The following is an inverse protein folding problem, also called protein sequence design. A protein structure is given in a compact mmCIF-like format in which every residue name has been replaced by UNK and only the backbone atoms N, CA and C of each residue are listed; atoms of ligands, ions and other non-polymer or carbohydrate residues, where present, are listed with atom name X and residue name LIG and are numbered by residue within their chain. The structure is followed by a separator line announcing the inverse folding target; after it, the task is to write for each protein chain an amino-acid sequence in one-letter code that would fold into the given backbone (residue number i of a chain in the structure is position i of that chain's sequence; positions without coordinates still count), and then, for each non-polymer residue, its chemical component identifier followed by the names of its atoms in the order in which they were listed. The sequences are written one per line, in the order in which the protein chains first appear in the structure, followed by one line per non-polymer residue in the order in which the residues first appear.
data_IF_938884714986
#
_entry.id   IF_938884714986
#
_cell.length_a   1.000
_cell.length_b   1.000
_cell.length_c   1.000
_cell.angle_alpha   90.00
_cell.angle_beta   90.00
_cell.angle_gamma   90.00
#
_symmetry.space_group_name_H-M   'P 1'
#
loop_
_entity.id
_entity.type
_entity.pdbx_description
1 polymer ?
#
# COMPACT_ATOMS: atom_id res chain seq x y z
N UNK A 1 -5.09 -39.74 -60.40
CA UNK A 1 -4.03 -38.59 -58.99
C UNK A 1 -4.50 -39.29 -57.62
N UNK A 2 -3.88 -40.32 -57.04
CA UNK A 2 -4.05 -40.95 -55.81
C UNK A 2 -3.25 -39.91 -54.71
N UNK A 3 -4.47 -39.60 -53.68
CA UNK A 3 -3.28 -39.27 -52.35
C UNK A 3 -3.20 -40.38 -51.30
N UNK A 4 -2.12 -39.47 -51.09
CA UNK A 4 -1.35 -40.29 -50.07
C UNK A 4 -1.91 -40.09 -48.77
N UNK A 5 -2.37 -40.51 -47.78
CA UNK A 5 -3.10 -40.55 -46.66
C UNK A 5 -2.14 -41.60 -45.42
N UNK A 6 -1.22 -41.39 -45.69
CA UNK A 6 0.24 -41.41 -44.95
C UNK A 6 0.19 -40.64 -43.96
N UNK A 7 0.18 -41.19 -42.09
CA UNK A 7 0.15 -39.52 -41.45
C UNK A 7 1.64 -39.22 -41.09
N UNK A 8 1.82 -37.99 -40.74
CA UNK A 8 3.07 -37.27 -40.55
C UNK A 8 3.90 -37.69 -39.65
N UNK A 9 5.08 -37.91 -39.66
CA UNK A 9 5.99 -38.73 -38.22
C UNK A 9 6.06 -37.84 -36.86
N UNK A 10 6.24 -38.59 -36.35
CA UNK A 10 5.80 -37.94 -34.78
C UNK A 10 7.58 -36.74 -34.53
N UNK A 11 7.04 -35.73 -34.30
CA UNK A 11 8.21 -34.76 -33.47
C UNK A 11 9.32 -35.64 -32.89
N UNK A 12 10.75 -35.18 -33.00
CA UNK A 12 11.48 -35.24 -31.93
C UNK A 12 11.56 -34.81 -30.94
N UNK A 13 11.35 -35.49 -29.86
CA UNK A 13 11.41 -34.81 -28.28
C UNK A 13 12.69 -34.08 -28.32
N UNK A 14 13.13 -32.94 -28.47
CA UNK A 14 13.69 -31.92 -28.13
C UNK A 14 14.22 -32.37 -26.30
N UNK A 15 15.32 -32.49 -25.99
CA UNK A 15 15.38 -32.28 -24.66
C UNK A 15 15.92 -30.97 -24.03
N UNK A 16 14.63 -30.87 -23.39
CA UNK A 16 14.58 -29.29 -22.66
C UNK A 16 15.83 -29.56 -21.37
N UNK A 17 16.68 -29.19 -21.20
CA UNK A 17 17.18 -28.75 -20.54
C UNK A 17 16.74 -27.93 -19.84
N UNK A 18 16.79 -28.04 -18.22
CA UNK A 18 16.67 -27.09 -17.54
C UNK A 18 17.23 -25.37 -17.16
N UNK A 19 16.37 -24.72 -17.12
CA UNK A 19 17.03 -23.30 -17.03
C UNK A 19 17.82 -23.29 -15.97
N UNK A 20 18.84 -22.51 -15.92
CA UNK A 20 19.95 -22.39 -14.87
C UNK A 20 19.00 -21.63 -14.04
N UNK A 21 19.25 -21.42 -12.18
CA UNK A 21 18.74 -21.19 -11.52
C UNK A 21 19.02 -19.58 -11.48
N UNK A 22 18.15 -18.48 -11.31
CA UNK A 22 18.19 -16.71 -11.35
C UNK A 22 19.30 -16.28 -10.10
N UNK A 23 20.27 -17.39 -9.18
CA UNK A 23 21.36 -16.40 -8.41
C UNK A 23 22.64 -16.59 -9.40
N UNK A 24 22.54 -17.30 -10.30
CA UNK A 24 24.37 -18.20 -10.86
C UNK A 24 24.47 -16.14 -12.05
N UNK A 25 23.73 -15.64 -12.14
CA UNK A 25 24.17 -14.61 -13.06
C UNK A 25 24.41 -13.50 -12.32
N UNK A 26 24.77 -13.61 -11.01
CA UNK A 26 25.06 -12.09 -10.14
C UNK A 26 26.41 -11.91 -9.64
N UNK A 27 27.62 -13.17 -10.33
CA UNK A 27 28.71 -12.83 -9.38
C UNK A 27 29.90 -12.26 -10.22
N UNK A 28 29.70 -11.57 -11.45
CA UNK A 28 30.44 -10.92 -12.32
C UNK A 28 30.41 -9.65 -12.12
N UNK A 29 29.54 -9.20 -11.82
CA UNK A 29 29.01 -7.67 -11.90
C UNK A 29 29.95 -7.62 -10.55
N UNK A 30 29.88 -7.70 -9.45
CA UNK A 30 30.12 -7.39 -8.58
C UNK A 30 31.43 -6.85 -8.25
N UNK A 31 32.52 -7.48 -9.16
CA UNK A 31 34.26 -7.00 -9.21
C UNK A 31 34.54 -5.95 -9.96
N UNK A 32 33.86 -5.90 -10.66
CA UNK A 32 33.82 -4.65 -11.83
C UNK A 32 33.49 -3.30 -11.28
N UNK A 33 32.57 -3.13 -10.13
CA UNK A 33 32.61 -1.72 -9.13
C UNK A 33 33.36 -1.38 -8.39
N UNK A 34 34.33 -2.32 -7.95
CA UNK A 34 34.71 -1.98 -6.76
C UNK A 34 36.38 -1.37 -7.38
N UNK A 35 36.79 -1.64 -8.08
CA UNK A 35 38.09 -0.76 -9.18
C UNK A 35 38.13 0.60 -9.94
N UNK A 36 36.21 1.00 -9.50
CA UNK A 36 36.29 2.61 -10.29
C UNK A 36 36.28 3.63 -9.26
N UNK A 37 35.49 3.47 -8.34
CA UNK A 37 35.60 4.06 -6.87
C UNK A 37 36.48 5.03 -6.86
N UNK A 38 37.98 4.08 -6.49
CA UNK A 38 39.35 5.40 -6.40
C UNK A 38 39.77 5.93 -7.50
N UNK A 39 39.80 6.06 -8.79
CA UNK A 39 40.11 6.72 -9.80
C UNK A 39 39.16 7.63 -9.97
N UNK A 40 37.97 8.10 -9.61
CA UNK A 40 37.36 9.07 -9.80
C UNK A 40 37.65 9.90 -8.95
N UNK A 41 38.03 9.52 -7.45
CA UNK A 41 38.80 10.43 -6.49
C UNK A 41 40.33 11.37 -6.51
N UNK A 42 40.78 10.41 -7.18
CA UNK A 42 42.31 10.96 -7.60
C UNK A 42 42.10 11.83 -9.03
N UNK A 43 40.96 11.52 -9.66
CA UNK A 43 40.83 13.02 -10.90
C UNK A 43 40.08 14.21 -10.27
N UNK A 44 39.10 13.86 -9.25
CA UNK A 44 39.15 15.24 -8.53
C UNK A 44 40.04 16.33 -7.66
N UNK A 45 40.50 15.23 -7.40
CA UNK A 45 41.82 16.35 -6.53
C UNK A 45 42.65 17.29 -7.41
N UNK A 46 43.42 16.17 -8.77
CA UNK A 46 44.14 16.51 -9.30
C UNK A 46 43.64 17.99 -10.38
N UNK A 47 41.91 17.91 -10.43
CA UNK A 47 41.59 19.16 -10.89
C UNK A 47 41.60 20.38 -10.00
N UNK A 48 41.34 20.19 -8.79
CA UNK A 48 41.86 20.97 -7.59
C UNK A 48 43.03 21.73 -7.16
N UNK A 49 44.24 20.92 -7.73
CA UNK A 49 45.63 21.69 -8.21
C UNK A 49 46.22 22.18 -8.93
N UNK A 50 45.34 21.80 -10.18
CA UNK A 50 45.83 22.28 -11.53
C UNK A 50 44.94 24.27 -11.52
N UNK A 51 43.75 24.24 -11.38
CA UNK A 51 42.90 25.24 -11.25
C UNK A 51 42.96 26.22 -9.89
N UNK A 52 43.97 26.23 -9.32
CA UNK A 52 44.32 27.21 -8.19
C UNK A 52 43.22 27.74 -7.68
N UNK A 53 42.91 27.13 -6.69
CA UNK A 53 42.00 27.77 -5.51
C UNK A 53 42.00 27.25 -3.98
N UNK A 54 42.84 27.75 -3.38
CA UNK A 54 43.94 27.38 -2.32
C UNK A 54 42.69 28.04 -1.30
N UNK A 55 42.40 27.28 -0.20
CA UNK A 55 41.79 27.86 0.98
C UNK A 55 42.38 29.20 2.03
N UNK A 56 41.85 30.33 1.62
CA UNK A 56 42.48 31.36 2.22
C UNK A 56 41.61 32.99 2.05
N UNK A 57 40.48 33.17 1.53
CA UNK A 57 39.69 34.14 0.85
C UNK A 57 38.40 34.43 1.88
N UNK A 58 38.49 35.59 2.45
CA UNK A 58 37.87 35.49 3.94
C UNK A 58 36.01 36.09 2.93
N UNK A 59 35.57 35.79 3.09
CA UNK A 59 33.72 35.95 2.67
C UNK A 59 33.53 37.68 2.41
N UNK A 60 33.61 38.99 1.55
CA UNK A 60 32.78 39.68 1.57
C UNK A 60 31.41 39.83 2.63
N UNK A 61 31.22 40.81 3.42
CA UNK A 61 30.50 41.46 4.34
C UNK A 61 28.78 42.06 3.75
N UNK A 62 28.17 41.45 3.40
CA UNK A 62 26.70 42.28 2.71
C UNK A 62 26.05 43.50 3.87
N UNK A 63 26.44 45.08 2.88
CA UNK A 63 25.87 45.87 3.64
C UNK A 63 24.41 46.24 3.27
N UNK A 64 24.11 46.17 5.03
CA UNK A 64 22.96 46.61 5.27
C UNK A 64 22.08 48.19 4.87
N UNK A 65 21.63 48.40 3.81
CA UNK A 65 20.63 49.82 3.34
C UNK A 65 19.36 49.30 3.91
N UNK A 66 18.45 50.73 4.25
CA UNK A 66 17.79 51.10 5.25
C UNK A 66 16.31 50.47 4.88
N UNK A 67 15.35 50.22 5.97
CA UNK A 67 13.97 50.43 6.07
C UNK A 67 13.18 51.50 5.23
N UNK A 68 12.71 51.75 4.94
CA UNK A 68 12.12 53.66 4.44
C UNK A 68 10.60 53.44 5.39
N UNK A 69 10.54 53.96 6.45
CA UNK A 69 9.02 54.59 7.00
C UNK A 69 8.32 55.19 5.98
N UNK A 70 6.68 54.72 6.00
CA UNK A 70 5.91 55.81 5.69
C UNK A 70 4.53 56.24 6.67
N UNK A 71 5.05 56.97 7.15
CA UNK A 71 4.10 57.61 8.62
C UNK A 71 2.57 57.92 7.84
N UNK A 72 1.59 57.87 8.43
CA UNK A 72 0.14 58.38 8.56
C UNK A 72 -0.55 58.95 10.07
N UNK A 73 -0.17 59.98 10.60
CA UNK A 73 -1.09 60.52 11.42
C UNK A 73 -2.35 60.04 11.91
N UNK A 74 -3.03 59.89 13.40
CA UNK A 74 -2.93 60.31 14.41
C UNK A 74 -4.44 60.23 14.75
N UNK A 75 -4.84 60.33 15.84
CA UNK A 75 -4.19 60.54 17.63
C UNK A 75 -5.21 60.91 18.70
N UNK A 76 -4.69 60.71 19.74
CA UNK A 76 -5.47 61.01 21.14
C UNK A 76 -6.14 59.72 22.15
N UNK A 77 -6.17 59.25 22.91
CA UNK A 77 -5.29 60.04 24.70
C UNK A 77 -6.13 60.09 25.61
N UNK A 78 -5.34 59.00 26.43
CA UNK A 78 -5.54 59.38 28.02
C UNK A 78 -6.58 58.45 28.35
N UNK A 79 -6.17 57.58 30.09
CA UNK A 79 -6.58 57.80 30.95
C UNK A 79 -7.54 56.16 30.77
N UNK A 80 -7.95 55.42 32.26
CA UNK A 80 -7.36 55.33 32.67
C UNK A 80 -7.63 53.65 33.46
N UNK A 81 -6.77 53.40 34.40
CA UNK A 81 -7.18 51.88 35.45
C UNK A 81 -7.90 52.34 36.26
N UNK A 82 -8.69 51.41 36.40
CA UNK A 82 -9.61 51.52 37.75
C UNK A 82 -9.95 49.90 37.95
N UNK A 83 -9.43 48.99 38.82
CA UNK A 83 -9.76 48.02 39.89
C UNK A 83 -11.14 47.94 40.37
N UNK A 84 -12.05 47.22 40.05
CA UNK A 84 -12.85 47.00 41.16
C UNK A 84 -13.24 45.41 41.01
N UNK A 85 -12.31 45.10 42.75
CA UNK A 85 -13.02 43.80 43.06
C UNK A 85 -14.28 43.63 43.52
N UNK A 86 -15.39 42.43 43.13
CA UNK A 86 -16.54 42.05 43.88
C UNK A 86 -16.86 40.45 44.30
N UNK A 87 -16.84 39.90 45.14
CA UNK A 87 -17.17 38.62 45.81
C UNK A 87 -17.75 38.77 47.04
N UNK A 88 -18.58 38.34 47.57
CA UNK A 88 -19.69 36.67 46.55
C UNK A 88 -21.23 37.30 47.20
N UNK A 89 -22.53 37.17 46.74
CA UNK A 89 -23.05 35.60 48.07
C UNK A 89 -24.19 35.09 46.76
N UNK A 90 -25.15 34.27 46.84
CA UNK A 90 -25.27 33.03 46.64
C UNK A 90 -26.99 32.87 45.86
N UNK A 91 -26.91 32.28 44.51
CA UNK A 91 -28.07 31.86 44.43
C UNK A 91 -27.98 30.55 44.00
N UNK A 92 -28.96 29.73 44.41
CA UNK A 92 -28.74 28.06 44.39
C UNK A 92 -28.78 27.23 42.41
N UNK A 93 -28.71 26.03 42.56
CA UNK A 93 -27.81 25.54 41.41
C UNK A 93 -29.33 24.75 40.78
N UNK A 94 -29.65 25.36 39.57
CA UNK A 94 -30.30 25.03 38.60
C UNK A 94 -29.46 23.56 37.87
N UNK A 95 -29.59 22.06 38.29
CA UNK A 95 -29.03 20.94 37.73
C UNK A 95 -29.85 21.06 36.42
N UNK A 96 -29.54 21.15 35.33
CA UNK A 96 -29.74 20.70 34.09
C UNK A 96 -28.69 19.43 33.65
N UNK A 97 -29.34 18.19 34.54
CA UNK A 97 -29.17 17.04 33.94
C UNK A 97 -28.93 16.66 32.40
N UNK A 98 -28.00 16.83 31.58
CA UNK A 98 -27.96 16.66 30.35
C UNK A 98 -28.22 15.06 30.56
N UNK A 99 -29.08 14.51 29.98
CA UNK A 99 -29.24 13.14 29.62
C UNK A 99 -28.88 12.99 28.45
N UNK A 100 -27.77 12.29 28.70
CA UNK A 100 -27.34 11.19 27.61
C UNK A 100 -28.26 10.79 26.91
N UNK A 101 -28.64 10.98 25.69
CA UNK A 101 -29.33 10.40 25.20
C UNK A 101 -28.85 9.12 24.16
N UNK A 102 -28.87 7.90 24.89
CA UNK A 102 -28.14 6.60 24.50
C UNK A 102 -28.91 6.69 22.59
N UNK A 103 -28.14 6.88 21.77
CA UNK A 103 -28.38 6.59 20.45
C UNK A 103 -28.97 5.68 20.37
N UNK A 104 -30.44 4.97 19.88
CA UNK A 104 -30.93 3.94 19.43
C UNK A 104 -30.30 3.19 18.62
N UNK A 105 -30.24 1.80 18.71
CA UNK A 105 -29.42 0.83 17.93
C UNK A 105 -29.61 1.06 16.06
N UNK A 106 -28.61 1.66 15.37
CA UNK A 106 -28.59 1.82 14.16
C UNK A 106 -29.39 0.74 13.00
N UNK A 107 -30.87 1.23 12.36
CA UNK A 107 -31.11 0.22 11.87
C UNK A 107 -30.07 -1.03 11.32
N UNK A 108 -30.62 -2.08 10.95
CA UNK A 108 -30.02 -3.25 9.99
C UNK A 108 -29.44 -2.62 8.75
N UNK A 109 -28.19 -3.03 8.45
CA UNK A 109 -27.62 -2.50 7.02
C UNK A 109 -28.63 -3.06 6.00
N UNK A 110 -28.82 -2.76 5.05
CA UNK A 110 -29.97 -2.98 3.93
C UNK A 110 -28.62 -3.28 2.76
N UNK A 111 -28.92 -4.53 1.62
CA UNK A 111 -28.21 -4.66 0.21
C UNK A 111 -27.73 -6.10 0.11
N UNK A 112 -27.15 -5.86 -0.66
CA UNK A 112 -26.45 -7.55 -1.27
C UNK A 112 -25.57 -7.80 -0.15
N UNK A 113 -24.74 -7.59 0.87
CA UNK A 113 -23.78 -7.82 1.99
C UNK A 113 -24.14 -7.54 3.17
N UNK A 114 -25.69 -7.48 3.41
CA UNK A 114 -26.26 -7.03 4.91
C UNK A 114 -25.80 -8.82 5.52
N UNK A 115 -25.18 -8.18 6.12
CA UNK A 115 -24.58 -9.61 7.64
C UNK A 115 -23.37 -10.01 7.29
N UNK A 116 -22.65 -9.61 6.45
CA UNK A 116 -21.19 -9.80 5.93
C UNK A 116 -20.22 -8.92 6.59
N UNK A 117 -19.39 -9.76 6.95
CA UNK A 117 -18.30 -8.89 7.07
C UNK A 117 -17.01 -8.81 6.65
N UNK A 118 -16.27 -7.70 5.84
CA UNK A 118 -15.28 -7.93 5.01
C UNK A 118 -14.13 -7.21 5.95
N UNK A 119 -13.30 -7.61 5.76
CA UNK A 119 -11.48 -6.67 5.99
C UNK A 119 -11.17 -6.59 4.72
N UNK A 120 -10.57 -5.19 5.04
CA UNK A 120 -9.93 -4.63 3.86
C UNK A 120 -8.50 -3.73 4.63
N UNK A 121 -7.31 -4.49 4.00
CA UNK A 121 -5.94 -4.43 4.81
C UNK A 121 -5.40 -3.47 3.60
N UNK A 122 -4.98 -2.08 4.19
CA UNK A 122 -4.32 -1.01 3.42
C UNK A 122 -2.65 -1.46 3.91
N UNK A 123 -2.22 -2.02 2.07
CA UNK A 123 -1.09 -2.15 2.03
C UNK A 123 -0.44 -1.23 2.95
N UNK A 124 0.92 -1.78 3.61
CA UNK A 124 1.88 -0.49 4.18
C UNK A 124 1.32 0.41 5.21
N UNK A 125 1.81 1.28 5.78
CA UNK A 125 1.47 2.28 6.52
C UNK A 125 2.69 3.56 6.47
N UNK A 126 1.72 4.50 6.03
CA UNK A 126 2.12 6.11 5.70
C UNK A 126 3.42 6.63 6.71
N UNK A 127 3.54 6.32 8.11
CA UNK A 127 4.24 6.85 8.69
C UNK A 127 5.76 5.70 8.67
N UNK A 128 5.68 4.68 8.29
CA UNK A 128 6.19 3.51 9.24
C UNK A 128 7.83 3.51 8.20
N UNK A 129 8.29 4.29 7.70
CA UNK A 129 9.94 4.31 6.78
C UNK A 129 10.14 5.24 7.92
N UNK A 130 9.48 5.66 9.15
CA UNK A 130 10.33 6.66 10.04
C UNK A 130 10.40 5.45 11.46
N UNK A 131 9.94 3.87 11.30
CA UNK A 131 10.08 3.07 12.31
C UNK A 131 10.88 2.11 11.69
N UNK A 132 12.12 2.25 11.19
CA UNK A 132 13.04 1.25 10.59
C UNK A 132 13.05 -0.05 10.80
N UNK A 133 13.69 0.51 12.93
CA UNK A 133 13.93 -0.95 13.58
C UNK A 133 12.83 -1.52 13.53
N UNK A 134 11.43 -1.07 13.83
CA UNK A 134 10.20 -1.74 14.34
C UNK A 134 9.48 -2.62 13.12
N UNK A 135 9.55 -2.08 12.25
CA UNK A 135 9.29 -2.60 10.95
C UNK A 135 9.91 -3.60 10.28
N UNK A 136 11.47 -3.99 10.43
CA UNK A 136 12.93 -5.07 10.40
C UNK A 136 12.38 -6.28 11.76
N UNK A 137 11.70 -5.79 12.37
CA UNK A 137 11.84 -7.06 13.19
C UNK A 137 10.76 -8.10 12.74
N UNK A 138 11.63 -9.29 12.91
CA UNK A 138 10.83 -11.09 12.38
C UNK A 138 10.02 -10.99 12.94
N UNK A 139 9.04 -11.57 12.41
CA UNK A 139 7.60 -11.99 12.61
C UNK A 139 7.47 -13.47 11.72
N UNK A 140 6.91 -14.77 12.39
CA UNK A 140 6.63 -16.00 11.56
C UNK A 140 5.49 -15.99 11.25
N UNK A 141 5.58 -16.46 9.64
CA UNK A 141 4.85 -16.18 8.56
C UNK A 141 4.18 -17.89 8.28
N UNK A 142 4.75 -18.75 9.25
CA UNK A 142 4.31 -20.06 9.16
C UNK A 142 5.34 -21.07 8.12
N UNK A 143 6.38 -20.56 7.14
CA UNK A 143 6.67 -20.70 6.01
C UNK A 143 8.02 -20.43 6.49
N UNK A 144 8.45 -18.96 6.93
CA UNK A 144 9.58 -18.60 7.25
C UNK A 144 9.38 -17.44 7.99
N UNK A 145 10.78 -16.74 8.38
CA UNK A 145 10.69 -15.23 8.94
C UNK A 145 10.72 -14.52 8.33
N UNK A 146 9.87 -13.30 8.12
CA UNK A 146 10.01 -12.31 7.54
C UNK A 146 10.06 -10.52 8.85
N UNK A 147 10.00 -9.44 7.64
CA UNK A 147 9.60 -8.81 8.75
C UNK A 147 8.43 -7.86 9.01
N UNK A 148 8.43 -7.46 9.66
CA UNK A 148 7.40 -7.19 10.56
C UNK A 148 6.22 -6.46 9.14
N UNK A 149 6.94 -5.41 8.74
CA UNK A 149 6.08 -4.40 7.64
C UNK A 149 7.26 -4.07 6.75
N UNK A 150 7.14 -3.30 5.56
CA UNK A 150 8.27 -2.61 4.62
C UNK A 150 7.41 -1.34 4.21
N UNK A 151 8.26 -0.34 3.79
CA UNK A 151 7.61 0.77 3.55
C UNK A 151 7.27 0.52 2.41
N UNK A 152 6.87 0.10 1.15
CA UNK A 152 6.13 0.11 0.52
C UNK A 152 7.00 0.89 -1.01
N UNK A 153 6.60 0.10 -2.14
CA UNK A 153 7.40 1.50 -3.33
C UNK A 153 6.76 2.72 -3.27
N UNK A 154 7.28 3.68 -4.51
CA UNK A 154 6.87 4.92 -4.64
C UNK A 154 6.50 5.41 -6.08
N UNK A 155 5.88 5.62 -6.22
CA UNK A 155 6.12 6.41 -8.14
C UNK A 155 7.24 7.15 -7.85
N UNK A 156 8.00 7.50 -9.49
CA UNK A 156 9.10 8.12 -9.54
C UNK A 156 9.14 9.49 -9.48
N UNK A 157 7.94 9.97 -9.32
CA UNK A 157 7.50 11.38 -8.49
C UNK A 157 7.46 11.27 -6.66
N UNK A 158 7.85 10.13 -6.63
CA UNK A 158 7.28 10.12 -5.15
C UNK A 158 6.00 9.95 -3.94
N UNK A 159 5.25 9.83 -4.94
CA UNK A 159 3.77 9.06 -4.09
C UNK A 159 3.98 7.77 -3.55
N UNK A 160 3.45 7.91 -2.26
CA UNK A 160 3.72 6.50 -1.89
C UNK A 160 2.60 5.29 -2.02
N UNK A 161 3.27 4.37 -2.13
CA UNK A 161 2.47 2.79 -1.70
C UNK A 161 1.43 3.13 -0.66
N UNK A 162 1.86 3.18 0.37
CA UNK A 162 1.02 3.63 1.50
C UNK A 162 -0.23 4.73 1.86
N UNK A 163 0.05 5.33 0.87
CA UNK A 163 -1.09 6.62 0.64
C UNK A 163 -1.82 6.24 -0.51
N UNK A 164 -1.60 5.59 -1.49
CA UNK A 164 -2.90 4.48 -2.59
C UNK A 164 -3.08 3.79 -1.68
N UNK A 165 -2.93 2.82 -1.20
CA UNK A 165 -3.40 2.01 -0.65
C UNK A 165 -4.53 2.14 0.25
N UNK A 166 -4.16 3.06 1.25
CA UNK A 166 -5.37 3.41 1.61
C UNK A 166 -6.47 4.52 1.43
N UNK A 167 -5.87 5.23 0.51
CA UNK A 167 -7.11 5.87 -0.32
C UNK A 167 -8.08 5.04 -0.94
N UNK A 168 -7.23 4.31 -1.97
CA UNK A 168 -8.62 3.15 -2.30
C UNK A 168 -9.11 2.35 -1.28
N UNK A 169 -8.34 1.52 0.03
CA UNK A 169 -9.27 1.19 0.75
C UNK A 169 -10.05 1.78 1.16
N UNK A 170 -9.99 3.16 1.72
CA UNK A 170 -11.33 4.07 2.00
C UNK A 170 -12.80 4.69 1.27
N UNK A 171 -12.54 4.23 -0.36
CA UNK A 171 -13.38 4.51 -1.28
C UNK A 171 -14.42 2.91 -1.16
N UNK A 172 -13.58 1.51 -1.01
CA UNK A 172 -14.02 -0.08 -1.00
C UNK A 172 -14.75 0.27 0.28
N UNK A 173 -14.11 0.87 1.21
CA UNK A 173 -14.76 0.93 2.43
C UNK A 173 -16.44 1.65 2.51
N UNK A 174 -16.24 2.49 2.13
CA UNK A 174 -17.55 3.60 1.63
C UNK A 174 -18.74 2.72 0.99
N UNK A 175 -18.44 2.02 -0.36
CA UNK A 175 -18.89 1.54 -1.08
C UNK A 175 -19.41 0.15 -0.39
N UNK A 176 -18.49 -0.82 0.33
CA UNK A 176 -19.14 -1.85 0.53
C UNK A 176 -20.02 -1.31 1.84
N UNK A 177 -19.88 -0.57 2.68
CA UNK A 177 -20.77 -0.61 4.18
C UNK A 177 -22.07 -0.09 3.12
N UNK A 178 -22.04 1.09 1.82
CA UNK A 178 -23.07 1.42 1.21
C UNK A 178 -24.28 0.01 1.12
N UNK A 179 -23.88 -0.77 0.74
CA UNK A 179 -24.35 -2.08 0.16
C UNK A 179 -24.44 -3.24 1.45
N UNK A 180 -24.01 -2.80 2.54
CA UNK A 180 -24.59 -3.15 3.44
C UNK A 180 -23.58 -4.26 4.27
N UNK A 181 -22.28 -4.15 4.17
CA UNK A 181 -21.29 -5.11 4.74
C UNK A 181 -20.98 -4.27 6.23
N UNK A 182 -20.55 -4.82 7.14
CA UNK A 182 -19.64 -4.54 8.10
C UNK A 182 -18.36 -4.39 7.50
N UNK A 183 -17.70 -3.51 7.69
CA UNK A 183 -16.61 -3.30 7.01
C UNK A 183 -15.01 -2.62 8.23
N UNK A 184 -14.20 -4.04 8.31
CA UNK A 184 -13.04 -3.68 9.56
C UNK A 184 -12.04 -3.28 8.54
N UNK A 185 -11.08 -2.56 9.21
CA UNK A 185 -9.91 -2.24 8.39
C UNK A 185 -8.82 -2.38 9.72
N UNK A 186 -7.47 -3.19 8.66
CA UNK A 186 -6.47 -3.54 9.98
C UNK A 186 -5.81 -2.04 10.28
N UNK A 187 -5.71 -1.26 9.64
CA UNK A 187 -5.46 0.53 10.39
C UNK A 187 -5.93 1.55 9.27
N UNK A 188 -6.43 2.16 9.80
CA UNK A 188 -6.82 4.08 9.41
C UNK A 188 -5.44 4.71 9.42
N UNK A 189 -4.18 4.83 8.96
CA UNK A 189 -3.37 5.35 9.54
C UNK A 189 -3.31 6.44 10.96
N UNK A 190 -4.08 5.16 11.75
CA UNK A 190 -3.74 5.79 13.17
C UNK A 190 -3.02 5.11 14.33
N UNK A 191 -2.05 4.57 13.62
CA UNK A 191 -0.67 4.40 14.22
C UNK A 191 0.35 4.65 13.79
N UNK A 192 1.55 4.74 13.92
CA UNK A 192 3.00 5.28 13.69
C UNK A 192 3.92 4.46 12.85
N UNK A 193 3.78 3.49 12.63
CA UNK A 193 4.27 2.38 11.57
C UNK A 193 3.66 0.60 11.25
N UNK A 194 3.08 0.75 12.25
CA UNK A 194 1.95 -1.17 12.10
C UNK A 194 0.47 -0.71 11.78
N UNK A 195 0.05 -2.11 11.72
CA UNK A 195 0.29 -3.37 12.32
C UNK A 195 1.23 -3.96 11.76
N UNK A 196 2.10 -5.20 12.38
CA UNK A 196 2.81 -5.95 11.26
C UNK A 196 1.70 -6.92 10.47
N UNK A 197 2.14 -8.08 9.66
CA UNK A 197 1.86 -8.70 8.70
C UNK A 197 1.07 -9.92 9.62
N UNK A 198 1.30 -9.94 10.62
CA UNK A 198 0.60 -11.30 11.55
C UNK A 198 -0.16 -10.57 12.49
N UNK A 199 -0.23 -9.57 12.85
CA UNK A 199 -1.42 -9.08 13.60
C UNK A 199 -2.70 -8.46 12.36
N UNK A 200 -2.49 -8.38 11.17
CA UNK A 200 -3.10 -7.55 10.16
C UNK A 200 -3.93 -9.29 9.71
N UNK A 201 -3.13 -10.57 9.84
CA UNK A 201 -3.56 -11.61 9.30
C UNK A 201 -4.91 -11.91 10.60
N UNK A 202 -4.25 -11.54 11.70
CA UNK A 202 -5.13 -11.69 12.74
C UNK A 202 -6.31 -11.29 13.22
N UNK A 203 -6.32 -10.03 12.47
CA UNK A 203 -7.49 -9.04 12.59
C UNK A 203 -8.62 -9.69 11.87
N UNK A 204 -8.01 -9.99 10.72
CA UNK A 204 -8.77 -10.44 9.95
C UNK A 204 -9.87 -11.78 10.71
N UNK A 205 -9.21 -12.88 11.19
CA UNK A 205 -9.64 -14.18 11.81
C UNK A 205 -10.37 -13.39 12.67
N UNK A 206 -9.67 -13.01 13.90
CA UNK A 206 -10.85 -12.47 15.02
C UNK A 206 -12.05 -11.71 14.95
N UNK A 207 -12.17 -11.17 13.51
CA UNK A 207 -13.31 -10.39 12.82
C UNK A 207 -13.66 -11.64 12.21
N UNK A 208 -13.63 -12.70 12.09
CA UNK A 208 -14.49 -13.82 11.45
C UNK A 208 -14.81 -13.57 10.31
N UNK A 209 -13.87 -12.63 9.32
CA UNK A 209 -14.32 -12.25 8.15
C UNK A 209 -15.02 -13.25 6.75
N UNK A 210 -15.98 -12.77 6.63
CA UNK A 210 -16.08 -13.61 5.31
C UNK A 210 -15.44 -13.53 3.86
N UNK A 211 -14.68 -12.47 3.55
CA UNK A 211 -13.79 -12.03 3.00
C UNK A 211 -12.17 -10.87 3.35
N UNK A 212 -11.83 -11.28 3.16
CA UNK A 212 -10.22 -10.34 3.45
C UNK A 212 -9.63 -9.81 2.12
N UNK A 213 -9.19 -8.50 1.85
CA UNK A 213 -8.63 -8.22 0.80
C UNK A 213 -7.43 -7.44 1.36
N UNK A 214 -6.32 -7.48 0.91
CA UNK A 214 -5.09 -6.35 0.97
C UNK A 214 -5.04 -5.75 -0.12
N UNK A 215 -5.02 -4.38 -0.06
CA UNK A 215 -4.85 -3.35 -0.85
C UNK A 215 -3.40 -2.84 -1.11
N UNK A 216 -2.48 -3.38 -2.67
CA UNK A 216 -1.51 -3.22 -2.74
C UNK A 216 -1.08 -2.60 -4.07
N UNK A 217 -0.20 -1.88 -4.41
CA UNK A 217 1.08 -1.05 -6.07
C UNK A 217 2.06 -1.87 -6.02
N UNK A 218 2.53 -2.82 -6.62
CA UNK A 218 4.06 -2.93 -7.14
C UNK A 218 4.60 -2.06 -7.74
N UNK A 219 6.22 -2.46 -7.52
CA UNK A 219 7.46 -1.79 -7.61
C UNK A 219 8.32 -2.55 -8.81
N UNK A 220 8.19 -2.55 -10.27
CA UNK A 220 9.26 -3.06 -10.97
C UNK A 220 9.24 -2.60 -12.06
N UNK A 221 10.61 -2.82 -12.24
CA UNK A 221 11.22 -2.43 -13.76
C UNK A 221 10.22 -1.45 -15.01
N UNK A 222 10.72 -0.30 -15.27
CA UNK A 222 9.56 0.13 -16.33
C UNK A 222 9.62 -0.47 -17.43
N UNK A 223 8.49 -0.19 -17.98
CA UNK A 223 7.47 -1.27 -19.29
C UNK A 223 7.28 -2.35 -18.83
N UNK A 224 6.97 -2.87 -17.50
CA UNK A 224 5.84 -3.94 -16.88
C UNK A 224 4.79 -3.25 -16.14
N UNK A 225 3.78 -4.13 -16.25
CA UNK A 225 2.61 -3.18 -16.43
C UNK A 225 1.16 -3.87 -16.57
N UNK A 226 0.61 -3.78 -15.39
CA UNK A 226 -0.85 -3.77 -14.98
C UNK A 226 -1.21 -4.60 -13.88
N UNK A 227 -2.52 -4.95 -13.82
CA UNK A 227 -2.59 -5.76 -12.11
C UNK A 227 -2.21 -7.09 -12.12
N UNK A 228 -2.14 -7.41 -10.77
CA UNK A 228 -2.70 -8.89 -10.26
C UNK A 228 -3.40 -8.89 -9.10
N UNK A 229 -3.58 -9.84 -8.59
CA UNK A 229 -3.92 -11.00 -7.38
C UNK A 229 -3.53 -11.85 -7.25
N UNK A 230 -2.70 -12.20 -5.99
CA UNK A 230 -1.97 -12.50 -5.59
C UNK A 230 -2.99 -14.00 -4.39
N UNK A 231 -2.84 -15.24 -4.73
CA UNK A 231 -3.68 -16.13 -3.93
C UNK A 231 -2.85 -17.04 -3.05
N UNK A 232 -3.18 -17.98 -1.86
CA UNK A 232 -2.84 -18.20 -1.44
C UNK A 232 -2.56 -19.90 -1.98
N UNK A 233 -1.24 -20.25 -2.16
CA UNK A 233 -0.75 -21.94 -2.03
C UNK A 233 -1.48 -22.07 -0.28
N UNK A 234 -1.21 -23.49 -0.86
CA UNK A 234 -1.55 -24.69 0.36
C UNK A 234 -0.08 -24.15 0.73
N UNK A 235 -0.37 -24.30 2.18
CA UNK A 235 0.67 -24.13 3.00
C UNK A 235 -0.08 -24.68 4.65
N UNK A 236 1.26 -25.84 5.19
CA UNK A 236 0.79 -25.93 6.66
C UNK A 236 2.00 -26.53 7.42
N UNK A 237 1.75 -25.67 7.97
CA UNK A 237 3.40 -25.09 8.91
C UNK A 237 2.97 -24.24 10.30
N UNK A 238 3.92 -24.58 11.32
CA UNK A 238 3.48 -23.31 12.29
C UNK A 238 2.35 -22.96 12.81
N UNK A 239 1.71 -21.43 12.80
CA UNK A 239 0.06 -21.74 12.72
C UNK A 239 -0.31 -21.23 11.81
N UNK A 240 0.28 -21.17 10.62
CA UNK A 240 -0.22 -21.81 9.03
C UNK A 240 -1.12 -22.75 8.49
N UNK A 241 -2.17 -22.85 8.48
CA UNK A 241 -2.82 -23.39 7.70
C UNK A 241 -4.05 -22.83 6.73
N UNK A 242 -3.69 -22.81 5.44
CA UNK A 242 -4.42 -22.12 4.51
C UNK A 242 -5.40 -23.23 3.85
N UNK A 243 -4.98 -24.66 4.20
CA UNK A 243 -6.28 -26.09 3.12
C UNK A 243 -7.49 -25.14 2.91
N UNK A 244 -8.10 -24.28 3.78
CA UNK A 244 -9.36 -24.40 4.15
C UNK A 244 -9.78 -23.08 3.12
N UNK A 245 -8.98 -22.53 2.95
CA UNK A 245 -8.99 -21.52 2.55
C UNK A 245 -8.49 -21.12 0.64
N UNK A 246 -7.67 -21.99 0.75
CA UNK A 246 -7.49 -21.70 -1.42
C UNK A 246 -8.27 -22.09 -1.98
N UNK A 247 -9.19 -22.74 -1.43
CA UNK A 247 -10.30 -22.92 -3.01
C UNK A 247 -11.32 -21.39 -2.50
N UNK A 248 -11.82 -21.09 -1.90
CA UNK A 248 -12.81 -20.14 -1.55
C UNK A 248 -12.08 -18.66 -1.99
N UNK A 249 -10.40 -18.13 -1.89
CA UNK A 249 -9.76 -17.45 -2.05
C UNK A 249 -9.26 -17.52 -3.37
N UNK A 250 -9.18 -18.53 -4.25
CA UNK A 250 -9.14 -18.07 -5.49
C UNK A 250 -10.70 -17.77 -6.55
N UNK A 251 -11.92 -18.22 -5.18
CA UNK A 251 -13.20 -17.48 -5.97
C UNK A 251 -13.18 -16.26 -5.86
N UNK A 252 -12.87 -15.50 -4.76
CA UNK A 252 -12.84 -14.52 -4.22
C UNK A 252 -11.50 -13.73 -5.03
N UNK A 253 -10.62 -13.80 -5.62
CA UNK A 253 -9.68 -13.44 -6.71
C UNK A 253 -9.85 -13.56 -7.91
N UNK A 254 -10.82 -14.33 -8.72
CA UNK A 254 -11.08 -14.56 -9.85
C UNK A 254 -11.82 -13.37 -10.53
N UNK A 255 -13.19 -13.50 -8.87
CA UNK A 255 -13.91 -12.09 -9.41
C UNK A 255 -13.69 -11.34 -9.44
N UNK A 256 -12.54 -10.80 -8.66
CA UNK A 256 -11.59 -9.29 -8.06
C UNK A 256 -11.14 -9.03 -9.13
N UNK A 257 -10.28 -9.89 -9.74
CA UNK A 257 -9.45 -9.59 -11.37
C UNK A 257 -10.69 -9.60 -12.27
N UNK A 258 -11.44 -10.27 -12.78
CA UNK A 258 -12.29 -10.07 -13.19
C UNK A 258 -13.34 -8.55 -13.53
N UNK A 259 -13.63 -8.26 -12.56
CA UNK A 259 -14.49 -6.45 -12.30
C UNK A 259 -13.00 -5.69 -12.04
N UNK A 260 -12.31 -5.91 -11.47
CA UNK A 260 -10.78 -4.84 -11.52
C UNK A 260 -10.68 -4.57 -12.43
N UNK A 261 -10.63 -5.20 -14.06
CA UNK A 261 -10.18 -5.21 -14.97
C UNK A 261 -11.08 -4.34 -16.05
N UNK A 262 -12.64 -5.15 -15.75
CA UNK A 262 -13.88 -4.31 -16.41
C UNK A 262 -14.02 -2.71 -16.03
N UNK A 263 -13.98 -2.23 -14.47
CA UNK A 263 -13.73 -1.13 -13.89
C UNK A 263 -12.63 -0.40 -13.97
N UNK A 264 -11.71 -0.59 -14.15
CA UNK A 264 -10.45 0.22 -14.63
C UNK A 264 -9.96 0.33 -16.30
N UNK A 265 -10.01 -0.76 -16.94
CA UNK A 265 -9.78 -1.01 -17.68
C UNK A 265 -7.75 -1.11 -18.06
N UNK A 266 -7.67 -1.87 -17.24
CA UNK A 266 -6.05 -2.46 -16.79
C UNK A 266 -6.31 -3.79 -17.01
N UNK A 267 -5.28 -3.95 -17.75
CA UNK A 267 -4.79 -5.43 -18.20
C UNK A 267 -4.28 -6.17 -17.18
N UNK A 268 -4.17 -7.51 -16.87
CA UNK A 268 -3.56 -8.36 -16.10
C UNK A 268 -1.94 -7.52 -16.42
N UNK A 269 -1.15 -8.06 -15.38
CA UNK A 269 0.42 -7.89 -15.26
C UNK A 269 0.79 -8.74 -16.11
N UNK A 270 1.78 -7.75 -17.76
CA UNK A 270 2.60 -8.34 -17.78
C UNK A 270 3.89 -9.21 -17.74
N UNK A 271 4.11 -9.62 -16.71
CA UNK A 271 5.46 -9.33 -15.88
C UNK A 271 5.24 -10.80 -15.00
N UNK A 272 3.78 -11.30 -14.67
CA UNK A 272 3.56 -12.09 -14.04
C UNK A 272 2.37 -12.81 -14.07
N UNK A 273 2.15 -13.65 -13.74
CA UNK A 273 0.20 -14.59 -13.53
C UNK A 273 -0.02 -14.83 -14.93
N UNK A 274 0.84 -15.25 -15.90
CA UNK A 274 0.99 -15.73 -17.35
C UNK A 274 -0.95 -15.58 -18.00
N UNK A 275 -0.78 -14.10 -17.46
CA UNK A 275 -1.48 -13.50 -18.79
C UNK A 275 -3.11 -13.02 -18.37
N UNK A 276 -3.55 -14.26 -16.91
CA UNK A 276 -4.46 -14.52 -16.12
C UNK A 276 -4.77 -13.04 -15.16
N UNK A 277 -3.69 -12.39 -14.68
CA UNK A 277 -3.81 -11.87 -13.44
C UNK A 277 -3.48 -12.53 -12.09
N UNK A 278 -3.25 -13.90 -12.70
CA UNK A 278 -3.46 -14.02 -10.65
C UNK A 278 -2.06 -15.34 -10.57
N UNK A 279 -1.78 -15.13 -9.36
CA UNK A 279 0.02 -15.55 -8.72
C UNK A 279 -1.06 -16.23 -7.51
N UNK A 280 -0.26 -17.62 -7.50
CA UNK A 280 -0.05 -18.76 -5.78
C UNK A 280 1.21 -18.24 -5.88
N UNK A 281 0.99 -17.88 -4.04
CA UNK A 281 2.16 -17.67 -3.71
C UNK A 281 2.41 -18.02 -2.76
N UNK A 282 3.14 -18.67 -1.57
CA UNK A 282 3.17 -19.23 -0.03
C UNK A 282 4.43 -18.25 0.57
N UNK A 283 4.72 -16.88 0.14
CA UNK A 283 5.97 -16.12 0.90
C UNK A 283 5.07 -15.06 1.69
N UNK A 284 3.99 -15.31 1.58
CA UNK A 284 3.34 -13.84 2.44
C UNK A 284 2.69 -14.19 3.74
N UNK A 285 3.24 -13.55 4.33
CA UNK A 285 2.56 -13.66 5.73
C UNK A 285 1.05 -13.33 5.92
N UNK A 286 0.53 -12.55 5.40
CA UNK A 286 -0.36 -11.64 5.67
C UNK A 286 -1.37 -12.80 4.63
N UNK A 287 -1.29 -13.74 4.42
CA UNK A 287 -1.82 -14.82 3.07
C UNK A 287 -1.89 -15.85 3.96
N UNK A 288 -0.69 -16.65 4.23
CA UNK A 288 -0.65 -17.51 5.08
C UNK A 288 -1.09 -18.07 6.56
N UNK A 289 -0.82 -16.65 7.03
CA UNK A 289 -1.68 -16.65 8.42
C UNK A 289 -3.08 -16.71 8.34
N UNK A 290 -3.72 -16.34 7.03
CA UNK A 290 -5.14 -15.83 7.20
C UNK A 290 -5.98 -17.66 7.71
N UNK A 291 -7.07 -17.48 8.22
CA UNK A 291 -7.96 -18.76 8.06
C UNK A 291 -9.27 -18.35 7.73
N UNK A 292 -9.12 -17.51 7.03
CA UNK A 292 -10.85 -16.65 6.17
C UNK A 292 -10.14 -16.77 4.87
N UNK A 293 -11.11 -16.59 3.68
CA UNK A 293 -10.67 -16.28 2.51
C UNK A 293 -9.96 -14.76 2.26
N UNK A 294 -9.41 -14.92 1.65
CA UNK A 294 -8.11 -14.07 1.49
C UNK A 294 -7.20 -13.99 0.14
N UNK A 295 -7.18 -12.67 -0.86
CA UNK A 295 -6.26 -12.05 -1.44
C UNK A 295 -5.57 -10.80 -1.02
N UNK A 296 -4.32 -10.89 -2.26
CA UNK A 296 -3.96 -9.86 -2.23
C UNK A 296 -4.25 -8.66 -3.08
N UNK A 297 -4.49 -7.60 -3.68
CA UNK A 297 -4.48 -7.08 -5.40
C UNK A 297 -3.27 -6.18 -5.46
N UNK A 298 -2.78 -6.25 -6.31
CA UNK A 298 -1.67 -5.13 -6.19
C UNK A 298 -1.82 -4.79 -8.17
N UNK A 299 -2.48 -3.31 -7.86
CA UNK A 299 -3.67 -2.92 -8.31
C UNK A 299 -2.99 -1.81 -10.03
N UNK A 300 -1.52 -2.44 -9.93
CA UNK A 300 -0.39 -1.56 -11.05
C UNK A 300 0.97 -1.42 -10.62
N UNK A 301 1.76 -0.91 -11.60
CA UNK A 301 3.04 -0.74 -11.46
C UNK A 301 3.59 0.36 -11.23
N UNK A 302 3.73 0.94 -9.68
CA UNK A 302 4.02 2.66 -9.72
C UNK A 302 5.42 3.09 -10.08
N UNK A 303 6.44 2.19 -10.85
CA UNK A 303 7.77 2.45 -11.28
C UNK A 303 7.23 3.01 -12.86
N UNK A 304 6.06 1.89 -13.56
CA UNK A 304 6.04 2.52 -14.84
C UNK A 304 5.65 3.73 -15.29
N UNK A 305 5.75 4.83 -15.67
CA UNK A 305 4.79 6.05 -16.58
C UNK A 305 3.62 5.72 -16.62
N UNK A 306 2.93 4.97 -17.10
CA UNK A 306 1.37 4.84 -17.47
C UNK A 306 0.94 4.16 -16.47
N UNK A 307 0.88 3.14 -15.87
CA UNK A 307 0.32 2.91 -14.17
C UNK A 307 0.44 3.95 -13.56
N UNK A 308 1.65 4.75 -13.05
CA UNK A 308 1.61 5.83 -12.28
C UNK A 308 0.69 6.78 -12.38
N UNK A 309 0.67 7.22 -13.65
CA UNK A 309 -0.49 8.55 -13.68
C UNK A 309 -1.82 7.57 -13.67
N UNK A 310 -1.93 6.33 -13.89
CA UNK A 310 -3.66 5.90 -13.10
C UNK A 310 -3.45 5.75 -11.33
N UNK A 311 -2.73 5.31 -11.15
CA UNK A 311 -2.53 5.27 -9.43
C UNK A 311 -2.69 6.61 -9.10
N UNK A 312 -1.91 7.96 -9.59
CA UNK A 312 -2.30 8.93 -9.17
C UNK A 312 -3.56 10.15 -9.48
N UNK A 313 -4.43 9.65 -10.12
CA UNK A 313 -5.59 10.12 -10.81
C UNK A 313 -6.35 9.60 -9.59
N UNK A 314 -7.45 10.49 -8.93
CA UNK A 314 -8.70 10.47 -7.99
C UNK A 314 -9.59 9.38 -8.73
N UNK A 315 -9.63 9.84 -10.07
CA UNK A 315 -10.94 8.86 -10.72
C UNK A 315 -10.93 7.46 -11.16
N UNK A 316 -9.24 7.31 -11.44
CA UNK A 316 -8.97 5.96 -11.74
C UNK A 316 -9.14 4.98 -10.14
N UNK A 317 -8.34 5.30 -8.74
CA UNK A 317 -8.82 5.02 -7.71
C UNK A 317 -9.85 4.39 -7.31
N UNK A 318 -11.20 5.49 -7.52
CA UNK A 318 -12.40 5.34 -7.90
C UNK A 318 -13.12 4.24 -8.37
N UNK A 319 -12.38 3.49 -9.56
CA UNK A 319 -12.78 2.65 -10.59
C UNK A 319 -12.21 1.46 -9.80
N UNK A 320 -10.78 1.61 -9.39
CA UNK A 320 -10.44 0.88 -8.49
C UNK A 320 -11.34 0.25 -7.24
N UNK A 321 -11.44 0.48 -6.66
CA UNK A 321 -12.62 0.73 -5.35
C UNK A 321 -13.56 0.17 -5.78
N UNK A 322 -14.18 0.28 -7.34
CA UNK A 322 -15.35 -0.37 -7.36
C UNK A 322 -15.33 -1.54 -8.33
N UNK A 323 -13.89 -1.72 -8.98
CA UNK A 323 -13.61 -2.77 -9.35
C UNK A 323 -13.68 -4.29 -8.21
N UNK A 324 -12.99 -3.86 -6.94
CA UNK A 324 -12.93 -4.60 -5.96
C UNK A 324 -13.85 -4.66 -4.83
N UNK A 325 -14.40 -4.01 -5.13
CA UNK A 325 -15.85 -4.15 -4.28
C UNK A 325 -17.22 -4.45 -5.06
N UNK A 326 -17.18 -4.98 -6.62
CA UNK A 326 -17.78 -5.40 -7.10
C UNK A 326 -17.42 -7.33 -7.25
N UNK A 327 -15.87 -6.88 -7.22
CA UNK A 327 -15.54 -8.86 -7.01
C UNK A 327 -16.06 -9.14 -5.52
N UNK A 328 -15.50 -8.18 -4.45
CA UNK A 328 -16.47 -9.08 -3.23
C UNK A 328 -17.63 -9.12 -3.22
N UNK A 329 -18.83 -8.28 -4.23
CA UNK A 329 -19.78 -8.40 -4.43
C UNK A 329 -20.40 -9.64 -4.72
N UNK A 330 -19.88 -10.34 -5.71
CA UNK A 330 -19.63 -11.40 -6.47
C UNK A 330 -19.60 -12.03 -5.60
N UNK A 331 -18.50 -12.07 -4.86
CA UNK A 331 -18.24 -12.91 -3.88
C UNK A 331 -18.79 -13.85 -3.30
N UNK A 332 -19.45 -12.62 -2.38
CA UNK A 332 -20.17 -12.71 -1.20
C UNK A 332 -22.04 -12.90 -1.09
N UNK A 333 -22.35 -12.03 -2.00
CA UNK A 333 -23.51 -11.83 -2.41
C UNK A 333 -24.60 -12.70 -3.32
N UNK A 334 -23.52 -14.23 -3.70
CA UNK A 334 -24.20 -15.28 -4.39
C UNK A 334 -25.03 -16.47 -3.64
#
# INVERSE_FOLDING_TARGET
MRYDDSPPPPESAASVSPDPPWYARRSTLAVAVAALAPTALAGWVLTQVLTGSGPGGQPPQPKALPASHTTGAGAHGAGDAKASTATPSPAAPDSASASASASAPAAPAKGPLAGRTVVIDPGHNTGNFKHTSEIDRQVDIGTNRKECDTTGTTTNSGYMEAEFTLDVSRRTRALLESKGAKVVFTHDADRPWGPCIDERARIGNEAKADAVVSVHADGVSAGNRGFHVILPATVKGGAADTSKIVGPSRDLGERIAGNFARSTGSAPANYLGSGTGLVVRDDLGGLNLSTRPKVFIECGNMRDAKDAAQLTSPEWRQKAAEGITNGIVGFLGG
#
